data_IF_323184642805
#
_entry.id   IF_323184642805
#
_cell.length_a   1.000
_cell.length_b   1.000
_cell.length_c   1.000
_cell.angle_alpha   90.00
_cell.angle_beta   90.00
_cell.angle_gamma   90.00
#
_symmetry.space_group_name_H-M   'P 1'
#
loop_
_entity.id
_entity.type
_entity.pdbx_description
1 polymer ?
#
# COMPACT_ATOMS: atom_id res chain seq x y z
N UNK A 1 -20.99 -11.86 -23.15
CA UNK A 1 -21.41 -11.64 -23.26
C UNK A 1 -21.48 -11.81 -23.65
N UNK A 2 -21.28 -11.63 -23.77
CA UNK A 2 -21.33 -11.94 -24.08
C UNK A 2 -21.28 -12.44 -23.84
N UNK A 3 -20.95 -12.26 -23.24
CA UNK A 3 -20.78 -11.97 -23.38
C UNK A 3 -20.53 -11.99 -23.10
N UNK A 4 -20.74 -11.90 -22.88
CA UNK A 4 -20.63 -11.62 -22.36
C UNK A 4 -20.57 -11.25 -22.13
N UNK A 5 -20.76 -11.44 -21.59
CA UNK A 5 -20.25 -11.31 -21.92
C UNK A 5 -20.31 -11.24 -21.08
N UNK A 6 -20.22 -11.32 -20.93
CA UNK A 6 -20.47 -11.78 -20.76
C UNK A 6 -20.31 -11.42 -19.90
N UNK A 7 -20.04 -11.60 -19.22
CA UNK A 7 -19.98 -11.64 -19.45
C UNK A 7 -19.93 -11.44 -18.57
N UNK A 8 -20.09 -11.32 -17.88
CA UNK A 8 -19.76 -11.23 -17.99
C UNK A 8 -18.64 -11.94 -16.84
N UNK A 9 -19.19 -11.69 -16.75
CA UNK A 9 -18.47 -12.66 -17.35
C UNK A 9 -17.91 -13.22 -17.72
N UNK A 10 -17.76 -13.37 -18.02
CA UNK A 10 -17.08 -13.93 -19.38
C UNK A 10 -16.64 -13.97 -19.32
N UNK A 11 -16.73 -13.90 -19.39
CA UNK A 11 -15.71 -14.20 -20.29
C UNK A 11 -15.78 -14.07 -20.63
N UNK A 12 -15.36 -14.02 -20.90
CA UNK A 12 -15.17 -13.92 -21.89
C UNK A 12 -14.94 -14.56 -22.12
N UNK A 13 -14.30 -14.83 -22.35
CA UNK A 13 -14.09 -14.81 -22.85
C UNK A 13 -13.93 -15.43 -23.78
N UNK A 14 -13.88 -15.56 -23.79
CA UNK A 14 -13.83 -15.64 -24.20
C UNK A 14 -13.78 -15.20 -24.20
N UNK A 15 -13.56 -15.17 -24.64
CA UNK A 15 -13.49 -15.11 -24.95
C UNK A 15 -12.79 -15.45 -25.32
N UNK A 16 -12.41 -15.72 -25.03
CA UNK A 16 -11.11 -15.68 -25.06
C UNK A 16 -11.15 -16.34 -24.97
N UNK A 17 -11.35 -16.41 -25.21
CA UNK A 17 -10.97 -17.05 -25.41
C UNK A 17 -10.42 -17.18 -24.93
N UNK A 18 -10.24 -17.38 -24.69
CA UNK A 18 -9.62 -17.89 -25.04
C UNK A 18 -9.15 -18.32 -24.58
N UNK A 19 -8.87 -17.91 -24.39
CA UNK A 19 -8.05 -18.43 -24.16
C UNK A 19 -7.36 -18.37 -24.14
N UNK A 20 -6.69 -18.36 -24.29
CA UNK A 20 -5.59 -17.74 -24.19
C UNK A 20 -5.13 -17.77 -23.68
N UNK A 21 -4.69 -17.35 -23.68
CA UNK A 21 -4.21 -16.67 -23.14
C UNK A 21 -4.58 -16.51 -21.93
N UNK A 22 -4.80 -16.65 -21.57
CA UNK A 22 -5.49 -16.06 -20.66
C UNK A 22 -4.88 -16.72 -19.86
N UNK A 23 -4.23 -16.43 -18.93
CA UNK A 23 -3.35 -17.40 -18.16
C UNK A 23 -4.67 -16.74 -16.43
N UNK A 24 -5.66 -16.49 -16.86
CA UNK A 24 -6.74 -16.40 -16.15
C UNK A 24 -7.07 -16.82 -14.68
N UNK A 25 -6.76 -18.16 -14.31
CA UNK A 25 -6.51 -19.23 -13.63
C UNK A 25 -5.88 -19.23 -13.15
N UNK A 26 -4.46 -18.17 -13.90
CA UNK A 26 -3.25 -18.63 -13.44
C UNK A 26 -3.01 -17.48 -12.85
N UNK A 27 -3.33 -16.06 -12.84
CA UNK A 27 -3.21 -15.07 -12.15
C UNK A 27 -2.82 -15.06 -10.70
N UNK A 28 -1.47 -14.60 -10.66
CA UNK A 28 -1.22 -15.21 -8.93
C UNK A 28 -2.06 -13.94 -8.34
N UNK A 29 -3.25 -13.78 -7.97
CA UNK A 29 -3.25 -12.88 -6.90
C UNK A 29 -3.38 -13.37 -5.63
N UNK A 30 -3.06 -12.77 -5.03
CA UNK A 30 -3.26 -13.39 -3.21
C UNK A 30 -4.22 -12.58 -2.40
N UNK A 31 -4.55 -13.33 -1.52
CA UNK A 31 -6.17 -13.02 -0.52
C UNK A 31 -5.58 -11.32 -0.13
N UNK A 32 -6.55 -10.49 -0.19
CA UNK A 32 -6.98 -9.24 0.94
C UNK A 32 -6.43 -9.62 2.04
N UNK A 33 -5.84 -8.84 2.80
CA UNK A 33 -5.82 -9.08 4.32
C UNK A 33 -6.51 -8.39 5.06
N UNK A 34 -6.66 -9.19 6.22
CA UNK A 34 -8.13 -8.24 6.84
C UNK A 34 -7.48 -6.92 6.87
N UNK A 35 -6.54 -6.35 6.90
CA UNK A 35 -6.32 -4.77 7.68
C UNK A 35 -6.64 -3.77 6.21
N UNK A 36 -6.32 -4.71 5.00
CA UNK A 36 -6.86 -3.84 3.81
C UNK A 36 -8.27 -3.35 3.81
N UNK A 37 -9.28 -3.81 4.49
CA UNK A 37 -10.67 -3.11 4.18
C UNK A 37 -10.27 -1.92 5.19
N UNK A 38 -9.66 -1.76 5.87
CA UNK A 38 -9.48 -0.79 7.06
C UNK A 38 -8.31 0.39 6.24
N UNK A 39 -7.86 0.27 4.89
CA UNK A 39 -6.84 1.06 4.54
C UNK A 39 -7.32 2.86 4.52
N UNK A 40 -9.11 2.67 3.90
CA UNK A 40 -9.27 4.09 3.40
C UNK A 40 -9.30 4.61 4.82
N UNK A 41 -9.87 4.27 5.98
CA UNK A 41 -9.87 5.09 7.28
C UNK A 41 -8.92 5.16 7.93
N UNK A 42 -8.13 4.03 7.78
CA UNK A 42 -6.61 4.31 8.74
C UNK A 42 -5.98 5.39 7.75
N UNK A 43 -5.61 5.03 6.72
CA UNK A 43 -5.08 6.50 5.80
C UNK A 43 -5.39 7.90 5.65
N UNK A 44 -6.99 8.00 6.27
CA UNK A 44 -7.84 9.54 6.66
C UNK A 44 -7.28 9.60 7.45
N UNK A 45 -7.58 8.86 8.82
CA UNK A 45 -6.38 9.18 9.73
C UNK A 45 -5.29 9.69 9.97
N UNK A 46 -4.40 8.81 9.39
CA UNK A 46 -3.18 9.19 9.18
C UNK A 46 -2.29 10.30 8.65
N UNK A 47 -3.30 10.61 7.57
CA UNK A 47 -3.58 12.12 6.35
C UNK A 47 -3.61 13.48 7.55
N UNK A 48 -5.10 13.26 8.27
CA UNK A 48 -5.41 14.19 8.96
C UNK A 48 -4.49 14.57 9.91
N UNK A 49 -3.83 13.42 10.75
CA UNK A 49 -2.78 13.95 11.62
C UNK A 49 -1.16 14.14 11.11
N UNK A 50 -0.69 14.12 10.04
CA UNK A 50 0.00 14.51 9.17
C UNK A 50 -0.12 15.66 8.95
N UNK A 51 -1.13 16.54 8.64
CA UNK A 51 -1.51 17.41 7.95
C UNK A 51 -1.58 18.68 9.13
N UNK A 52 -2.67 18.04 10.45
CA UNK A 52 -2.19 18.78 11.68
C UNK A 52 -0.85 19.44 11.73
N UNK A 53 0.14 18.36 11.97
CA UNK A 53 1.45 18.36 12.50
C UNK A 53 2.10 19.27 11.50
N UNK A 54 2.13 19.16 10.25
CA UNK A 54 2.81 19.96 9.18
C UNK A 54 1.82 21.75 9.45
N UNK A 55 1.01 21.49 9.23
CA UNK A 55 0.29 22.80 9.82
C UNK A 55 1.01 23.51 10.80
N UNK A 56 1.27 22.89 12.07
CA UNK A 56 1.49 23.29 12.99
C UNK A 56 2.84 23.97 12.89
N UNK A 57 3.65 23.24 12.28
CA UNK A 57 5.20 23.28 11.88
C UNK A 57 5.14 24.48 11.18
N UNK A 58 4.17 24.55 10.43
CA UNK A 58 4.25 25.85 9.20
C UNK A 58 3.90 27.09 10.00
N UNK A 59 3.22 27.16 10.97
CA UNK A 59 2.77 28.41 11.57
C UNK A 59 3.41 28.49 12.37
N UNK A 60 4.59 28.05 12.41
CA UNK A 60 5.81 28.47 13.88
C UNK A 60 5.61 27.44 15.15
N UNK A 61 5.15 26.00 15.28
CA UNK A 61 5.49 25.34 16.20
C UNK A 61 6.43 24.80 16.28
N UNK A 62 7.95 24.84 16.93
CA UNK A 62 8.49 23.81 17.10
C UNK A 62 8.44 22.26 17.27
N UNK A 63 9.38 21.42 16.65
CA UNK A 63 9.33 20.26 16.40
C UNK A 63 8.98 20.02 18.33
N UNK A 64 9.61 20.18 19.14
CA UNK A 64 9.29 19.74 20.64
C UNK A 64 7.73 20.22 21.05
N UNK A 65 6.68 20.83 19.74
CA UNK A 65 5.40 20.66 20.51
C UNK A 65 4.57 19.40 20.68
N UNK A 66 3.76 19.82 21.64
CA UNK A 66 3.06 18.53 22.04
C UNK A 66 2.41 17.89 21.38
N UNK A 67 1.70 19.11 19.86
CA UNK A 67 0.93 18.80 18.90
C UNK A 67 1.23 18.32 17.75
N UNK A 68 2.56 18.74 17.53
CA UNK A 68 3.29 17.82 16.51
C UNK A 68 3.34 16.43 17.31
N UNK A 69 3.97 16.06 18.11
CA UNK A 69 4.35 14.83 18.74
C UNK A 69 2.88 13.91 19.03
N UNK A 70 2.08 14.23 19.37
CA UNK A 70 0.82 13.63 19.31
C UNK A 70 0.60 13.18 18.21
N UNK A 71 0.42 14.77 17.35
CA UNK A 71 -0.01 14.16 15.80
C UNK A 71 0.63 12.65 15.04
N UNK A 72 1.95 12.96 15.34
CA UNK A 72 3.19 11.99 14.68
C UNK A 72 2.99 10.25 15.19
N UNK A 73 2.53 10.57 17.06
CA UNK A 73 2.58 9.37 17.38
C UNK A 73 1.20 8.18 16.91
N UNK A 74 0.05 9.45 15.99
CA UNK A 74 -1.00 8.68 15.49
C UNK A 74 -0.75 8.58 14.18
N UNK A 75 -0.18 9.21 13.70
CA UNK A 75 0.40 9.28 11.77
C UNK A 75 1.12 8.16 11.57
N UNK A 76 2.64 8.52 12.25
CA UNK A 76 3.69 7.07 11.73
C UNK A 76 2.98 5.52 12.33
N UNK A 77 2.76 5.54 13.14
CA UNK A 77 2.48 3.70 13.25
C UNK A 77 1.59 3.38 12.46
N UNK A 78 0.48 4.07 12.38
CA UNK A 78 -0.66 3.73 11.35
C UNK A 78 -0.36 3.79 9.69
N UNK A 79 0.41 4.50 9.25
CA UNK A 79 1.69 4.46 7.95
C UNK A 79 2.38 3.53 7.94
N UNK A 80 3.38 3.29 9.24
CA UNK A 80 4.42 1.59 9.28
C UNK A 80 3.86 0.86 9.24
N UNK A 81 2.48 0.75 9.58
CA UNK A 81 1.33 -0.77 9.76
C UNK A 81 0.77 -1.00 8.62
N UNK A 82 0.41 0.33 7.90
CA UNK A 82 -0.94 -0.01 6.59
C UNK A 82 0.55 -0.41 5.75
N UNK A 83 1.59 0.16 5.65
CA UNK A 83 2.71 -0.05 4.65
C UNK A 83 3.40 -1.10 4.57
N UNK A 84 3.99 -1.69 6.00
CA UNK A 84 4.63 -3.46 6.01
C UNK A 84 3.72 -4.22 5.39
N UNK A 85 1.97 -3.46 5.87
CA UNK A 85 1.27 -4.91 5.55
C UNK A 85 0.74 -4.99 3.77
N UNK A 86 1.18 -3.54 3.31
CA UNK A 86 1.09 -3.73 1.71
C UNK A 86 2.21 -4.03 1.49
N UNK A 87 3.31 -4.18 2.05
CA UNK A 87 4.64 -4.48 1.46
C UNK A 87 5.01 -5.95 1.34
N UNK A 88 3.98 -6.36 2.32
CA UNK A 88 3.86 -8.11 2.52
C UNK A 88 3.36 -8.14 1.64
N UNK A 89 1.96 -7.91 1.17
CA UNK A 89 1.62 -8.03 -0.20
C UNK A 89 2.04 -8.25 -1.27
N UNK A 90 2.71 -7.53 -1.77
CA UNK A 90 3.17 -7.08 -2.98
C UNK A 90 4.82 -8.20 -3.08
N UNK A 91 5.10 -8.17 -1.72
CA UNK A 91 6.37 -9.35 -1.67
C UNK A 91 6.14 -10.70 -2.34
N UNK A 92 4.78 -11.05 -1.30
CA UNK A 92 3.73 -12.43 -2.11
C UNK A 92 3.69 -12.41 -3.48
N UNK A 93 2.73 -11.26 -3.55
CA UNK A 93 2.60 -11.18 -5.14
C UNK A 93 3.72 -11.22 -6.33
N UNK A 94 4.67 -10.89 -5.92
CA UNK A 94 6.22 -10.88 -6.67
C UNK A 94 6.41 -11.70 -6.96
N UNK A 95 6.85 -12.93 -5.66
CA UNK A 95 7.35 -13.99 -6.01
C UNK A 95 6.15 -14.98 -6.88
N UNK A 96 5.42 -14.87 -6.52
CA UNK A 96 3.87 -15.67 -7.25
C UNK A 96 3.99 -15.37 -8.70
N UNK A 97 4.37 -13.74 -9.07
CA UNK A 97 4.29 -13.96 -10.59
C UNK A 97 5.49 -14.26 -10.92
N UNK A 98 7.06 -14.20 -10.21
CA UNK A 98 8.36 -14.84 -10.93
C UNK A 98 7.93 -15.75 -11.58
N UNK A 99 7.54 -16.92 -11.51
CA UNK A 99 7.13 -17.66 -12.90
C UNK A 99 6.57 -17.57 -14.11
N UNK A 100 5.33 -16.93 -13.64
CA UNK A 100 4.74 -16.17 -14.83
C UNK A 100 4.92 -14.70 -15.57
N UNK A 101 5.79 -14.19 -15.27
CA UNK A 101 5.99 -12.76 -15.76
C UNK A 101 7.03 -12.03 -15.12
N UNK A 102 8.57 -12.40 -15.17
CA UNK A 102 9.80 -11.50 -14.51
C UNK A 102 9.85 -10.50 -14.28
N UNK A 103 9.25 -9.53 -15.43
CA UNK A 103 9.11 -8.48 -15.23
C UNK A 103 7.82 -7.87 -14.24
N UNK A 104 6.86 -8.47 -14.38
CA UNK A 104 5.98 -8.20 -12.87
C UNK A 104 6.39 -8.23 -11.78
N UNK A 105 7.06 -9.66 -11.61
CA UNK A 105 7.10 -10.03 -10.09
C UNK A 105 8.36 -8.54 -9.36
N UNK A 106 9.53 -8.77 -10.81
CA UNK A 106 10.74 -7.26 -10.63
C UNK A 106 9.99 -5.73 -10.06
N UNK A 107 8.85 -5.37 -10.64
CA UNK A 107 8.33 -4.23 -10.87
C UNK A 107 7.56 -4.16 -9.18
N UNK A 108 7.06 -5.38 -8.68
CA UNK A 108 6.32 -5.63 -7.53
C UNK A 108 7.37 -5.16 -6.68
N UNK A 109 8.60 -5.90 -6.87
CA UNK A 109 9.60 -6.41 -5.65
C UNK A 109 10.06 -4.31 -5.71
N UNK A 110 10.38 -3.91 -6.56
CA UNK A 110 10.44 -2.12 -6.67
C UNK A 110 9.42 -1.37 -5.10
N UNK A 111 8.42 -1.71 -5.43
CA UNK A 111 7.63 -1.06 -4.90
C UNK A 111 7.54 -1.62 -3.38
N UNK A 112 8.04 -3.03 -3.30
CA UNK A 112 8.46 -3.20 -1.72
C UNK A 112 9.49 -2.52 -1.21
N UNK A 113 10.61 -2.39 -2.39
CA UNK A 113 11.64 -1.18 -1.65
C UNK A 113 11.35 -0.01 -1.49
N UNK A 114 10.42 0.41 -2.11
CA UNK A 114 9.71 1.65 -2.15
C UNK A 114 9.16 1.75 -0.73
N UNK A 115 8.17 1.53 -0.57
CA UNK A 115 7.79 1.13 1.11
C UNK A 115 8.67 0.95 2.01
N UNK A 116 9.67 0.26 2.14
CA UNK A 116 10.47 -0.06 2.62
C UNK A 116 11.23 1.03 3.10
N UNK A 117 11.68 2.09 2.09
CA UNK A 117 12.22 3.34 2.25
C UNK A 117 11.51 4.41 3.12
N UNK A 118 9.89 4.36 2.41
CA UNK A 118 9.10 5.05 3.18
C UNK A 118 8.77 4.98 4.55
N UNK A 119 8.91 3.75 5.17
CA UNK A 119 8.75 3.36 6.47
C UNK A 119 10.06 3.58 7.22
N UNK A 120 11.38 3.72 6.72
CA UNK A 120 12.66 4.03 6.97
C UNK A 120 12.64 5.91 7.38
N UNK A 121 12.12 6.29 6.23
CA UNK A 121 11.91 8.06 6.58
C UNK A 121 11.25 8.27 7.61
N UNK A 122 9.83 7.64 7.50
CA UNK A 122 8.51 8.07 8.54
C UNK A 122 9.18 7.55 10.12
N UNK A 123 10.25 6.72 10.12
CA UNK A 123 10.58 6.25 11.86
C UNK A 123 11.46 7.12 11.79
N UNK A 124 12.40 7.79 10.95
CA UNK A 124 13.60 8.70 11.84
C UNK A 124 12.68 9.77 11.64
N UNK A 125 11.92 10.00 11.09
CA UNK A 125 10.92 11.42 11.04
C UNK A 125 10.76 11.60 12.26
N UNK A 126 9.84 10.25 12.67
CA UNK A 126 9.32 10.07 13.95
C UNK A 126 10.31 10.33 15.03
N UNK A 127 11.31 10.10 14.79
CA UNK A 127 12.87 9.55 16.16
C UNK A 127 13.14 11.20 16.47
N UNK A 128 13.16 12.02 15.32
CA UNK A 128 13.94 13.21 15.21
C UNK A 128 12.49 13.92 16.12
N UNK A 129 11.56 14.03 15.50
CA UNK A 129 10.14 14.83 16.60
C UNK A 129 10.58 13.88 18.19
N UNK A 130 10.03 12.78 18.24
CA UNK A 130 9.98 12.67 19.75
C UNK A 130 11.78 12.62 20.48
N UNK A 131 12.73 13.07 20.10
CA UNK A 131 13.78 13.43 20.79
C UNK A 131 13.94 15.02 21.01
N UNK A 132 13.05 15.46 20.13
CA UNK A 132 13.50 17.08 20.22
C UNK A 132 12.84 17.50 21.56
#
# INVERSE_FOLDING_TARGET
MDDERWEEGMPVLDRQGIGHDRPPDRIPETAPTPLQKHYINLSAIALVAGALAITALETGSPLSSPIVKFCLLIAVPIFVITTADAALKFYRSAWAWMPVDVGRGLFRLTWVAAALLGIGIAVGAASIVLTA
#
